data_IF_281748198374
#
_entry.id   IF_281748198374
#
_cell.length_a   1.000
_cell.length_b   1.000
_cell.length_c   1.000
_cell.angle_alpha   90.00
_cell.angle_beta   90.00
_cell.angle_gamma   90.00
#
_symmetry.space_group_name_H-M   'P 1'
#
loop_
_entity.id
_entity.type
_entity.pdbx_description
1 polymer ?
#
# COMPACT_ATOMS: atom_id res chain seq x y z
N UNK A 1 5.21 -9.35 -6.60
CA UNK A 1 6.04 -9.03 -5.14
C UNK A 1 5.28 -10.45 -4.06
N UNK A 2 3.88 -10.19 -4.23
CA UNK A 2 3.39 -11.73 -2.73
C UNK A 2 3.61 -13.12 -3.24
N UNK A 3 3.22 -13.12 -4.97
CA UNK A 3 3.23 -14.50 -5.55
C UNK A 3 4.55 -14.99 -5.85
N UNK A 4 5.36 -13.93 -5.66
CA UNK A 4 6.90 -14.47 -5.88
C UNK A 4 7.81 -15.12 -4.13
N UNK A 5 7.16 -14.26 -3.60
CA UNK A 5 7.51 -14.04 -2.21
C UNK A 5 7.02 -15.82 -1.12
N UNK A 6 5.67 -16.15 -1.70
CA UNK A 6 4.64 -16.76 -1.03
C UNK A 6 4.32 -17.99 -1.88
N UNK A 7 3.61 -17.75 -2.85
CA UNK A 7 2.54 -18.42 -3.80
C UNK A 7 3.48 -19.55 -4.53
N UNK A 8 4.81 -18.97 -4.88
CA UNK A 8 6.38 -19.83 -5.37
C UNK A 8 6.29 -20.83 -5.21
N UNK A 9 6.51 -20.53 -3.42
CA UNK A 9 7.00 -21.49 -2.40
C UNK A 9 6.75 -22.72 -2.37
N UNK A 10 5.05 -22.16 -2.46
CA UNK A 10 3.94 -23.49 -2.14
C UNK A 10 3.82 -24.19 -2.81
N UNK A 11 3.76 -23.51 -4.58
CA UNK A 11 3.26 -24.05 -5.59
C UNK A 11 4.50 -25.21 -6.74
N UNK A 12 6.27 -24.41 -6.21
CA UNK A 12 6.85 -25.09 -6.56
C UNK A 12 8.02 -26.13 -6.68
N UNK A 13 8.39 -27.45 -6.31
CA UNK A 13 8.94 -27.87 -5.25
C UNK A 13 10.92 -28.00 -5.49
N UNK A 14 11.17 -26.88 -6.25
CA UNK A 14 12.58 -26.58 -6.62
C UNK A 14 12.83 -25.78 -4.97
N UNK A 15 13.85 -26.38 -4.64
CA UNK A 15 14.45 -25.02 -3.64
C UNK A 15 15.01 -24.04 -3.75
N UNK A 16 14.88 -23.82 -5.13
CA UNK A 16 15.71 -22.48 -5.41
C UNK A 16 14.41 -21.49 -5.20
N UNK A 17 13.14 -21.61 -4.88
CA UNK A 17 12.10 -20.65 -4.86
C UNK A 17 12.50 -20.59 -3.21
N UNK A 18 12.15 -20.86 -2.48
CA UNK A 18 12.77 -20.76 -1.18
C UNK A 18 13.80 -19.32 -1.16
N UNK A 19 15.27 -19.69 -1.48
CA UNK A 19 16.17 -19.20 -1.92
C UNK A 19 15.58 -17.83 -2.24
N UNK A 20 15.23 -17.71 -3.46
CA UNK A 20 14.70 -16.71 -3.98
C UNK A 20 13.83 -15.29 -3.25
N UNK A 21 12.51 -16.43 -2.85
CA UNK A 21 11.60 -15.17 -2.13
C UNK A 21 12.58 -14.86 -0.83
N UNK A 22 13.27 -14.87 -0.61
CA UNK A 22 14.70 -14.59 1.06
C UNK A 22 15.02 -13.08 0.09
N UNK A 23 15.41 -13.18 -1.23
CA UNK A 23 15.38 -11.55 -1.62
C UNK A 23 14.37 -10.90 -2.43
N UNK A 24 13.29 -11.13 -2.27
CA UNK A 24 11.98 -10.59 -2.72
C UNK A 24 11.18 -9.65 -1.80
N UNK A 25 11.59 -8.37 -2.09
CA UNK A 25 11.19 -6.72 -0.70
C UNK A 25 9.91 -6.30 -1.29
N UNK A 26 9.27 -5.59 -0.85
CA UNK A 26 8.50 -4.36 -1.20
C UNK A 26 9.44 -3.08 -0.93
N UNK A 27 9.11 -1.86 -2.07
CA UNK A 27 10.12 -0.74 -1.99
C UNK A 27 10.54 -0.50 -0.63
N UNK A 28 9.66 0.00 0.11
CA UNK A 28 9.89 0.48 1.80
C UNK A 28 10.45 -0.77 2.60
N UNK A 29 10.50 -1.92 2.41
CA UNK A 29 10.67 -2.43 3.21
C UNK A 29 12.15 -2.77 2.81
N UNK A 30 12.96 -2.81 1.40
CA UNK A 30 14.21 -2.66 1.35
C UNK A 30 15.01 -1.88 1.64
N UNK A 31 13.95 -0.16 1.74
CA UNK A 31 14.77 0.80 1.81
C UNK A 31 15.14 0.95 3.68
N UNK A 32 14.17 0.33 4.21
CA UNK A 32 14.22 0.57 5.92
C UNK A 32 15.44 -0.48 6.20
N UNK A 33 15.10 -1.90 5.50
CA UNK A 33 15.75 -2.73 5.93
C UNK A 33 17.88 -2.37 5.59
N UNK A 34 17.80 -1.54 4.19
CA UNK A 34 19.00 -1.05 4.34
C UNK A 34 19.77 0.23 5.28
N UNK A 35 18.62 0.51 5.72
CA UNK A 35 18.98 1.80 6.09
C UNK A 35 19.41 1.33 7.58
N UNK A 36 18.77 0.63 8.22
CA UNK A 36 18.91 -0.46 9.35
C UNK A 36 20.84 -1.02 9.24
N UNK A 37 20.54 -1.94 8.37
CA UNK A 37 21.90 -2.42 7.73
C UNK A 37 23.20 -1.62 7.68
N UNK A 38 23.08 -1.02 6.91
CA UNK A 38 24.23 -0.15 6.34
C UNK A 38 24.07 1.08 5.86
N UNK A 39 23.28 1.98 6.87
CA UNK A 39 23.18 2.96 6.44
C UNK A 39 23.64 3.90 4.90
N UNK A 40 23.63 3.45 4.34
CA UNK A 40 23.62 3.87 2.65
C UNK A 40 22.73 4.33 2.42
N UNK A 41 21.19 4.22 2.61
CA UNK A 41 20.23 4.86 2.13
C UNK A 41 20.12 6.25 3.29
N UNK A 42 20.04 7.17 2.84
CA UNK A 42 19.78 8.57 3.50
C UNK A 42 18.30 8.41 3.92
N UNK A 43 18.13 9.71 4.67
CA UNK A 43 16.70 10.15 4.98
C UNK A 43 16.01 10.50 3.59
N UNK A 44 14.70 9.56 3.65
CA UNK A 44 13.78 10.21 2.74
C UNK A 44 13.26 11.44 2.40
N UNK A 45 13.49 12.74 2.12
CA UNK A 45 12.81 13.12 2.09
C UNK A 45 11.21 13.85 1.78
N UNK A 46 10.54 13.64 2.39
CA UNK A 46 8.60 13.74 2.37
C UNK A 46 8.02 15.03 2.21
N UNK A 47 7.21 15.24 0.88
CA UNK A 47 6.43 16.69 0.86
C UNK A 47 5.63 16.38 2.30
N UNK A 48 5.76 18.05 2.98
CA UNK A 48 5.10 18.35 4.06
C UNK A 48 3.29 18.12 3.81
N UNK A 49 2.73 17.37 4.47
CA UNK A 49 1.24 17.55 5.01
C UNK A 49 0.94 16.58 5.73
N UNK A 50 -0.20 16.12 5.42
CA UNK A 50 -1.21 15.19 5.88
C UNK A 50 -1.60 14.25 4.65
N UNK A 51 -1.33 12.89 5.32
CA UNK A 51 -1.22 11.47 4.56
C UNK A 51 -2.33 10.63 5.03
N UNK A 52 -2.97 9.91 4.64
CA UNK A 52 -4.15 8.66 4.76
C UNK A 52 -3.72 7.66 4.01
N UNK A 53 -3.07 6.82 4.56
CA UNK A 53 -2.81 5.06 4.01
C UNK A 53 -3.61 4.37 3.79
N UNK A 54 -4.12 3.57 3.21
CA UNK A 54 -4.34 2.36 3.05
C UNK A 54 -3.74 1.53 2.44
N UNK A 55 -3.22 0.68 3.76
CA UNK A 55 -2.73 -0.54 3.02
C UNK A 55 -3.27 -1.83 2.40
N UNK A 56 -1.98 -2.17 0.89
CA UNK A 56 -2.56 -2.83 0.13
C UNK A 56 -3.15 -4.52 0.90
N UNK A 57 -4.70 -5.25 0.64
CA UNK A 57 -4.95 -6.79 1.35
C UNK A 57 -3.91 -7.43 1.39
N UNK A 58 -2.93 -7.90 0.16
CA UNK A 58 -1.62 -8.20 0.08
C UNK A 58 -0.63 -8.37 0.68
N UNK A 59 -0.42 -6.83 1.06
CA UNK A 59 0.96 -6.22 1.62
C UNK A 59 1.01 -6.57 2.52
N UNK A 60 -0.33 -6.31 3.55
CA UNK A 60 -1.03 -6.30 4.94
C UNK A 60 -1.22 -8.07 5.15
N UNK A 61 -1.15 -9.01 4.41
CA UNK A 61 -1.26 -10.31 4.80
C UNK A 61 0.54 -11.10 4.66
N UNK A 62 1.40 -11.15 3.68
CA UNK A 62 2.66 -11.35 3.52
C UNK A 62 3.83 -10.26 4.39
N UNK A 63 3.30 -8.70 4.14
CA UNK A 63 4.68 -8.21 4.19
C UNK A 63 3.76 -7.23 5.44
N UNK A 64 3.76 -6.21 6.24
CA UNK A 64 2.97 -5.34 6.56
C UNK A 64 2.90 -3.58 6.15
N UNK A 65 2.27 -3.10 7.16
CA UNK A 65 2.60 -1.74 6.38
C UNK A 65 3.78 -0.40 7.25
N UNK A 66 4.42 -1.80 8.24
CA UNK A 66 5.12 -1.23 9.20
C UNK A 66 6.30 0.19 8.44
N UNK A 67 6.85 -0.83 7.21
CA UNK A 67 8.14 0.21 6.67
C UNK A 67 7.66 1.32 6.42
N UNK A 68 6.33 1.37 5.92
CA UNK A 68 5.49 2.74 5.03
C UNK A 68 5.49 3.47 6.49
N UNK A 69 5.27 3.48 7.74
CA UNK A 69 5.11 3.94 8.86
C UNK A 69 6.31 4.88 9.34
N UNK A 70 7.91 3.58 9.41
CA UNK A 70 9.20 3.84 9.37
C UNK A 70 9.38 4.87 8.52
N UNK A 71 9.40 5.38 7.00
CA UNK A 71 9.51 6.37 6.21
C UNK A 71 8.80 7.72 6.85
N UNK A 72 7.98 7.56 7.26
CA UNK A 72 6.88 8.46 7.70
C UNK A 72 7.02 8.91 9.06
N UNK A 73 7.40 8.50 9.40
CA UNK A 73 8.09 8.72 11.05
C UNK A 73 8.75 9.85 11.28
N UNK A 74 8.61 10.37 12.45
CA UNK A 74 9.59 11.75 12.74
C UNK A 74 9.55 12.49 11.70
N UNK A 75 9.15 12.73 10.78
CA UNK A 75 9.43 13.50 10.01
C UNK A 75 8.93 14.67 9.86
N UNK A 76 9.48 16.13 9.84
CA UNK A 76 8.88 17.74 10.56
C UNK A 76 8.21 17.77 9.13
N UNK A 77 6.83 18.13 9.88
CA UNK A 77 6.06 18.35 8.87
C UNK A 77 4.99 17.60 8.09
N UNK A 78 5.29 16.43 8.96
CA UNK A 78 4.62 15.02 8.18
C UNK A 78 3.61 14.62 8.64
N UNK A 79 2.55 14.11 8.73
CA UNK A 79 1.35 13.08 9.75
C UNK A 79 0.85 12.36 8.56
N UNK A 80 1.50 10.62 9.00
CA UNK A 80 0.82 10.08 8.21
C UNK A 80 -0.40 9.08 9.19
N UNK A 81 -1.85 8.46 9.12
CA UNK A 81 -2.84 8.17 9.77
C UNK A 81 -2.97 6.85 8.82
N UNK A 82 -2.88 5.51 9.21
CA UNK A 82 -3.62 4.55 8.34
C UNK A 82 -4.86 4.58 8.17
N UNK A 83 -5.44 3.90 7.40
CA UNK A 83 -7.19 3.20 7.47
C UNK A 83 -7.31 1.69 7.68
N UNK A 84 -8.04 1.75 8.52
CA UNK A 84 -8.64 0.46 9.51
C UNK A 84 -8.84 -0.29 8.27
N UNK A 85 -8.95 -0.55 7.17
CA UNK A 85 -9.61 -1.31 6.24
C UNK A 85 -8.86 -2.42 6.18
N UNK A 86 -10.52 -3.37 5.27
CA UNK A 86 -9.56 -4.61 4.93
C UNK A 86 -9.04 -4.26 3.40
N UNK A 87 -10.10 -4.99 1.90
CA UNK A 87 -9.88 -4.38 0.82
C UNK A 87 -10.20 -3.55 0.14
N UNK A 88 -9.84 -3.06 -1.15
CA UNK A 88 -10.87 -1.95 -1.95
C UNK A 88 -11.63 -2.64 -2.48
N UNK A 89 -11.72 -4.04 -2.53
CA UNK A 89 -13.16 -4.66 -3.24
C UNK A 89 -12.68 -4.98 -4.79
N UNK A 90 -11.34 -4.56 -5.48
CA UNK A 90 -11.20 -4.78 -6.37
C UNK A 90 -10.78 -6.23 -7.39
N UNK A 91 -9.83 -6.42 -6.09
CA UNK A 91 -8.98 -8.04 -6.54
C UNK A 91 -8.54 -8.55 -8.03
N UNK A 92 -7.67 -7.59 -8.64
CA UNK A 92 -7.75 -7.61 -10.02
C UNK A 92 -8.33 -7.20 -10.96
N UNK A 93 -9.10 -8.18 -11.39
CA UNK A 93 -10.56 -7.84 -12.24
C UNK A 93 -11.98 -7.82 -11.50
N UNK A 94 -11.93 -8.48 -10.55
CA UNK A 94 -12.99 -8.89 -9.58
C UNK A 94 -13.81 -7.94 -9.77
N UNK A 95 -13.32 -6.01 -9.49
CA UNK A 95 -14.55 -5.43 -9.27
C UNK A 95 -15.34 -4.83 -10.78
N UNK A 96 -14.18 -5.09 -11.83
CA UNK A 96 -15.09 -4.59 -13.01
C UNK A 96 -16.09 -5.92 -13.81
N UNK A 97 -15.76 -7.02 -13.37
CA UNK A 97 -16.81 -7.96 -13.64
C UNK A 97 -18.46 -7.35 -13.20
N UNK A 98 -19.39 -7.59 -14.39
CA UNK A 98 -20.40 -7.26 -14.14
C UNK A 98 -21.09 -7.55 -12.73
N UNK A 99 -21.08 -8.73 -12.55
CA UNK A 99 -21.82 -9.62 -11.58
C UNK A 99 -21.34 -9.63 -10.14
N UNK A 100 -19.69 -8.54 -10.41
CA UNK A 100 -19.31 -8.91 -8.72
C UNK A 100 -19.33 -6.86 -8.64
N UNK A 101 -19.98 -6.56 -9.14
CA UNK A 101 -19.27 -4.63 -9.33
C UNK A 101 -19.80 -4.34 -7.75
N UNK A 102 -21.50 -4.82 -7.57
CA UNK A 102 -21.86 -3.99 -6.32
C UNK A 102 -21.31 -4.70 -5.47
N UNK A 103 -20.95 -6.06 -5.23
CA UNK A 103 -19.67 -6.62 -4.13
C UNK A 103 -18.77 -5.69 -4.23
N UNK A 104 -17.71 -5.50 -4.84
CA UNK A 104 -16.72 -4.99 -5.00
C UNK A 104 -17.01 -3.31 -3.83
N UNK A 105 -17.94 -2.37 -4.27
CA UNK A 105 -18.45 -1.31 -4.36
C UNK A 105 -18.88 -1.39 -2.60
N UNK A 106 -19.73 -2.48 -2.27
CA UNK A 106 -20.21 -2.87 -0.82
C UNK A 106 -18.91 -2.71 0.03
N UNK A 107 -17.85 -3.87 -0.74
CA UNK A 107 -16.54 -3.75 0.28
C UNK A 107 -16.12 -3.16 0.02
N UNK A 108 -15.56 -1.99 -0.87
CA UNK A 108 -14.55 -0.35 -0.63
C UNK A 108 -15.63 0.44 0.36
N UNK A 109 -16.96 0.10 0.82
CA UNK A 109 -17.90 1.12 1.70
C UNK A 109 -17.89 0.30 3.06
N UNK A 110 -17.39 -0.34 3.43
CA UNK A 110 -17.32 -0.68 4.53
C UNK A 110 -16.39 0.15 5.61
N UNK A 111 -15.56 0.18 4.85
CA UNK A 111 -14.08 1.92 5.76
C UNK A 111 -13.34 2.32 5.44
N UNK A 112 -12.82 2.08 3.59
CA UNK A 112 -11.86 2.81 3.16
C UNK A 112 -12.39 4.23 2.88
N UNK A 113 -13.79 4.21 1.54
CA UNK A 113 -14.45 4.82 1.14
C UNK A 113 -15.01 6.32 2.10
N UNK A 114 -15.77 5.63 3.27
CA UNK A 114 -16.08 6.40 4.62
C UNK A 114 -14.96 6.97 5.05
N UNK A 115 -13.89 6.47 5.29
CA UNK A 115 -12.47 7.10 5.72
C UNK A 115 -11.91 8.18 4.92
N UNK A 116 -12.05 7.88 3.50
CA UNK A 116 -11.33 8.96 2.35
C UNK A 116 -12.35 10.36 2.66
N UNK A 117 -13.98 10.09 2.44
CA UNK A 117 -14.68 11.81 2.30
C UNK A 117 -14.80 12.31 4.06
N UNK A 118 -14.44 11.09 4.85
CA UNK A 118 -14.49 12.03 6.23
C UNK A 118 -13.09 12.77 6.49
N UNK A 119 -11.86 12.52 5.70
CA UNK A 119 -10.71 13.18 5.46
C UNK A 119 -11.19 14.62 5.17
N UNK A 120 -10.49 15.36 5.39
CA UNK A 120 -10.09 16.95 5.19
C UNK A 120 -9.67 16.51 3.73
N UNK A 121 -10.12 17.63 2.74
CA UNK A 121 -9.58 17.91 1.03
C UNK A 121 -8.11 18.13 0.65
N UNK A 122 -7.44 18.38 1.77
CA UNK A 122 -5.94 18.75 2.07
C UNK A 122 -5.35 17.42 2.25
N UNK A 123 -5.75 16.40 2.88
CA UNK A 123 -5.44 14.79 2.95
C UNK A 123 -5.04 14.25 2.01
N UNK A 124 -3.78 13.73 1.86
CA UNK A 124 -3.25 12.85 0.51
C UNK A 124 -3.51 11.06 0.68
N UNK A 125 -4.25 10.68 -0.04
CA UNK A 125 -4.36 9.27 -0.47
C UNK A 125 -3.14 8.79 -0.52
N UNK A 126 -2.72 7.65 0.39
CA UNK A 126 -1.58 7.08 -0.26
C UNK A 126 -1.99 5.14 -0.12
N UNK A 127 -1.80 4.86 -1.40
CA UNK A 127 -2.30 3.57 -1.80
C UNK A 127 -1.44 2.76 -2.63
N UNK A 128 -0.36 1.49 -2.31
CA UNK A 128 0.39 0.78 -3.23
C UNK A 128 -0.24 -0.03 -4.22
N UNK A 129 -1.41 -0.28 -4.12
CA UNK A 129 -2.02 -0.91 -5.45
C UNK A 129 -2.67 -0.06 -6.51
N UNK A 130 -2.45 -0.20 -7.57
CA UNK A 130 -2.65 0.17 -9.15
C UNK A 130 -4.70 0.11 -8.61
N UNK A 131 -4.87 -0.74 -8.34
CA UNK A 131 -6.64 -1.15 -8.39
C UNK A 131 -7.39 -0.49 -7.37
N UNK A 132 -6.44 -0.52 -5.67
CA UNK A 132 -6.91 0.41 -5.16
C UNK A 132 -7.32 2.09 -5.15
N UNK A 133 -6.08 2.26 -6.37
CA UNK A 133 -5.83 4.24 -6.78
C UNK A 133 -7.51 4.14 -7.52
N UNK A 134 -7.87 3.09 -8.44
CA UNK A 134 -8.83 3.51 -9.61
C UNK A 134 -10.14 3.12 -8.16
N UNK A 135 -10.38 2.31 -8.02
CA UNK A 135 -11.21 2.39 -6.83
C UNK A 135 -11.61 3.65 -6.19
N UNK A 136 -10.74 3.94 -5.60
CA UNK A 136 -10.52 5.15 -4.67
C UNK A 136 -11.15 6.42 -5.66
N UNK A 137 -10.56 6.49 -6.88
CA UNK A 137 -11.19 7.64 -7.97
C UNK A 137 -12.32 7.32 -8.62
N UNK A 138 -12.97 6.30 -8.87
CA UNK A 138 -14.23 6.30 -9.18
C UNK A 138 -15.35 6.41 -7.91
N UNK A 139 -15.15 5.91 -6.71
CA UNK A 139 -15.96 5.92 -5.56
C UNK A 139 -15.79 7.05 -4.50
N UNK A 140 -14.60 7.76 -4.33
CA UNK A 140 -14.46 8.80 -3.54
C UNK A 140 -14.16 10.29 -4.44
N UNK A 141 -13.85 9.92 -5.46
CA UNK A 141 -14.02 10.89 -6.26
C UNK A 141 -12.14 11.88 -6.00
N UNK A 142 -11.52 11.24 -5.25
CA UNK A 142 -10.13 11.54 -4.52
C UNK A 142 -9.11 10.82 -5.56
N UNK A 143 -7.49 11.80 -5.90
CA UNK A 143 -6.44 11.19 -6.21
C UNK A 143 -6.11 10.10 -5.21
N UNK A 144 -5.41 9.25 -5.22
CA UNK A 144 -4.77 8.15 -4.31
C UNK A 144 -3.15 8.57 -5.32
N UNK A 145 -1.87 8.24 -4.54
CA UNK A 145 -0.62 8.40 -4.89
C UNK A 145 -0.06 6.67 -4.31
N UNK A 146 0.71 6.49 -4.90
CA UNK A 146 2.39 5.32 -4.67
C UNK A 146 2.60 6.14 -3.34
N UNK A 147 3.48 5.59 -2.94
CA UNK A 147 3.96 6.44 -1.64
C UNK A 147 5.49 7.02 -1.88
N UNK A 148 5.94 6.83 -3.34
CA UNK A 148 7.04 7.00 -3.83
C UNK A 148 6.81 8.52 -4.21
N UNK A 149 5.65 9.06 -4.72
CA UNK A 149 5.15 10.08 -5.38
C UNK A 149 4.88 11.36 -4.35
N UNK A 150 5.27 11.10 -3.66
CA UNK A 150 5.27 11.73 -2.40
C UNK A 150 6.42 12.27 -1.71
N UNK A 151 7.24 11.98 -2.10
CA UNK A 151 8.90 12.50 -2.15
C UNK A 151 8.95 13.47 -2.56
N UNK A 152 10.00 14.16 -1.29
CA UNK A 152 10.56 16.01 -2.36
C UNK A 152 11.84 15.86 -2.82
N UNK A 153 11.64 16.07 -3.99
CA UNK A 153 13.57 15.77 -4.72
C UNK A 153 13.70 16.99 -4.64
#
# INVERSE_FOLDING_TARGET
ATSLKDDLVDLMDDPLWSKLSQNIYLLEDFIVQEKEKNKIIKDIPLTKGDFLLHGHCHQKSIFTTQSIHKIFKNKEGVRCNEIESSCCGMAGSFGYEKKHYELSVKMANLKLIPAIQESGEDVKIIAQGFSCRHQIKDLAHRDAYHWIEVIDL
#
